data_IF_094147221623
#
_entry.id   IF_094147221623
#
_cell.length_a   1.000
_cell.length_b   1.000
_cell.length_c   1.000
_cell.angle_alpha   90.00
_cell.angle_beta   90.00
_cell.angle_gamma   90.00
#
_symmetry.space_group_name_H-M   'P 1'
#
loop_
_entity.id
_entity.type
_entity.pdbx_description
1 polymer ?
#
# COMPACT_ATOMS: atom_id res chain seq x y z
N UNK A 1 16.86 7.77 -5.79
CA UNK A 1 15.27 8.04 -6.36
C UNK A 1 14.62 7.54 -5.38
N UNK A 2 13.59 8.70 -4.64
CA UNK A 2 12.40 8.07 -3.96
C UNK A 2 11.82 7.43 -4.42
N UNK A 3 11.78 5.85 -4.52
CA UNK A 3 10.26 5.89 -4.96
C UNK A 3 8.74 5.79 -3.99
N UNK A 4 8.37 6.56 -3.88
CA UNK A 4 7.07 6.84 -3.50
C UNK A 4 5.62 6.12 -4.08
N UNK A 5 5.03 5.66 -3.62
CA UNK A 5 3.64 5.10 -3.61
C UNK A 5 2.72 5.89 -3.25
N UNK A 6 1.62 6.25 -4.24
CA UNK A 6 0.31 6.42 -4.05
C UNK A 6 -0.63 5.72 -3.46
N UNK A 7 -1.13 6.31 -2.15
CA UNK A 7 -2.15 5.25 -1.62
C UNK A 7 -3.69 6.57 -1.45
N UNK A 8 -4.84 5.58 -2.17
CA UNK A 8 -5.96 6.49 -2.27
C UNK A 8 -6.94 5.86 -1.39
N UNK A 9 -7.79 6.85 -0.51
CA UNK A 9 -8.70 6.57 0.87
C UNK A 9 -9.72 6.08 -0.08
N UNK A 10 -10.16 4.92 0.33
CA UNK A 10 -11.77 4.56 0.08
C UNK A 10 -13.18 5.04 0.33
N UNK A 11 -13.06 6.06 1.64
CA UNK A 11 -13.76 6.73 2.29
C UNK A 11 -14.39 8.39 1.41
N UNK A 12 -12.79 9.14 1.53
CA UNK A 12 -13.08 10.35 1.64
C UNK A 12 -11.81 10.32 -0.02
N UNK A 13 -11.61 9.89 -0.75
CA UNK A 13 -11.31 9.82 -2.34
C UNK A 13 -9.51 10.53 -2.37
N UNK A 14 -9.59 10.97 -1.06
CA UNK A 14 -7.98 11.72 -0.66
C UNK A 14 -6.58 10.40 -1.32
N UNK A 15 -5.72 10.92 -2.03
CA UNK A 15 -4.57 10.71 -2.14
C UNK A 15 -3.26 10.99 -1.38
N UNK A 16 -2.57 10.01 -0.80
CA UNK A 16 -1.71 10.06 0.03
C UNK A 16 -0.19 9.91 -0.09
N UNK A 17 1.27 10.40 -0.58
CA UNK A 17 2.28 9.08 -1.31
C UNK A 17 3.01 9.11 0.22
N UNK A 18 3.17 7.75 0.12
CA UNK A 18 4.12 6.48 1.16
C UNK A 18 4.85 6.29 0.65
N UNK A 19 6.16 6.47 1.49
CA UNK A 19 6.93 5.89 1.03
C UNK A 19 7.36 4.60 0.68
N UNK A 20 8.42 3.94 -0.41
CA UNK A 20 8.45 2.55 -0.34
C UNK A 20 8.85 1.55 0.49
N UNK A 21 9.56 2.30 1.37
CA UNK A 21 10.43 1.80 2.51
C UNK A 21 9.79 1.55 3.36
N UNK A 22 8.87 2.25 3.63
CA UNK A 22 7.12 2.29 4.93
C UNK A 22 6.61 1.16 4.43
N UNK A 23 6.06 1.32 3.12
CA UNK A 23 5.41 0.06 2.85
C UNK A 23 5.89 -1.23 2.91
N UNK A 24 7.52 -1.61 2.64
CA UNK A 24 8.41 -2.66 2.48
C UNK A 24 8.22 -2.94 3.85
N UNK A 25 8.62 -1.79 4.44
CA UNK A 25 8.84 -2.55 6.28
C UNK A 25 7.23 -2.96 6.72
N UNK A 26 6.41 -2.39 6.59
CA UNK A 26 5.14 -3.17 7.14
C UNK A 26 4.73 -4.33 6.23
N UNK A 27 5.10 -4.41 4.82
CA UNK A 27 4.37 -5.82 4.95
C UNK A 27 5.66 -6.82 4.97
N UNK A 28 6.83 -6.59 5.38
CA UNK A 28 7.69 -7.98 5.60
C UNK A 28 7.13 -8.29 7.29
N UNK A 29 6.68 -7.36 8.28
CA UNK A 29 6.09 -7.33 9.35
C UNK A 29 4.82 -8.23 9.13
N UNK A 30 4.36 -7.68 8.25
CA UNK A 30 2.33 -8.43 8.59
C UNK A 30 2.62 -9.67 7.53
N UNK A 31 2.96 -10.54 8.21
CA UNK A 31 3.39 -12.09 7.93
C UNK A 31 2.23 -13.00 7.86
N UNK A 32 0.74 -11.70 8.04
CA UNK A 32 -0.49 -12.83 7.88
C UNK A 32 -0.73 -13.03 6.15
N UNK A 33 -0.24 -12.39 5.52
CA UNK A 33 -0.82 -12.01 3.79
C UNK A 33 0.28 -12.20 3.08
N UNK A 34 1.01 -12.59 2.98
CA UNK A 34 2.19 -12.29 1.77
C UNK A 34 1.75 -12.08 0.19
N UNK A 35 0.45 -12.68 -0.18
CA UNK A 35 -0.32 -11.93 -0.94
C UNK A 35 -0.88 -10.71 -0.85
N UNK A 36 -1.10 -10.23 0.00
CA UNK A 36 -1.92 -8.97 0.53
C UNK A 36 -0.95 -7.81 0.64
N UNK A 37 -1.28 -6.63 0.18
CA UNK A 37 -0.77 -5.30 0.05
C UNK A 37 -0.61 -4.80 1.53
N UNK A 38 -0.54 -3.87 2.50
CA UNK A 38 -0.88 -3.62 3.24
C UNK A 38 -1.97 -2.51 2.94
N UNK A 39 -2.36 -2.50 3.99
CA UNK A 39 -3.69 -1.05 3.83
C UNK A 39 -3.33 -0.56 5.13
N UNK A 40 -3.61 1.04 4.73
CA UNK A 40 -3.20 2.43 5.88
C UNK A 40 -4.66 2.21 6.40
N UNK A 41 -4.49 2.69 7.49
CA UNK A 41 -6.18 3.44 7.88
C UNK A 41 -5.61 5.18 8.00
N UNK A 42 -6.48 5.89 6.88
CA UNK A 42 -6.22 7.70 7.00
C UNK A 42 -7.08 7.62 8.29
N UNK A 43 -5.21 8.83 8.96
CA UNK A 43 -5.39 9.28 10.21
C UNK A 43 -6.75 10.13 10.14
N UNK A 44 -7.46 10.89 8.98
CA UNK A 44 -8.23 11.92 9.51
C UNK A 44 -9.49 11.48 9.60
N UNK A 45 -9.85 10.62 8.75
CA UNK A 45 -11.37 9.57 8.22
C UNK A 45 -11.82 8.12 8.78
N UNK A 46 -10.57 7.57 9.30
CA UNK A 46 -10.53 6.59 9.22
C UNK A 46 -10.68 5.66 8.17
N UNK A 47 -10.74 5.63 7.56
CA UNK A 47 -10.36 5.48 6.18
C UNK A 47 -9.70 4.13 5.77
N UNK A 48 -10.29 3.03 5.11
CA UNK A 48 -8.85 2.17 4.86
C UNK A 48 -8.03 3.07 3.41
N UNK A 49 -7.05 2.89 3.29
CA UNK A 49 -6.38 3.64 2.08
C UNK A 49 -5.67 2.31 1.50
N UNK A 50 -5.64 2.43 -0.09
CA UNK A 50 -5.41 1.58 -1.19
C UNK A 50 -4.80 1.83 -2.07
N UNK A 51 -3.50 1.58 -2.56
CA UNK A 51 -2.81 1.63 -3.93
C UNK A 51 -3.90 1.43 -4.93
N UNK A 52 -4.20 2.23 -5.82
CA UNK A 52 -4.33 1.61 -7.42
C UNK A 52 -4.10 0.52 -8.07
N UNK A 53 -2.41 0.99 -8.13
CA UNK A 53 -1.66 0.48 -8.92
C UNK A 53 -0.35 0.26 -8.52
N UNK A 54 0.38 -0.78 -8.30
CA UNK A 54 1.58 -0.56 -8.10
C UNK A 54 1.87 -1.93 -8.56
N UNK A 55 2.56 -2.20 -9.84
CA UNK A 55 3.22 -3.71 -10.04
C UNK A 55 4.15 -4.10 -9.06
N UNK A 56 3.74 -4.92 -8.44
CA UNK A 56 4.14 -5.70 -7.62
C UNK A 56 5.78 -5.66 -7.11
N UNK A 57 6.31 -5.05 -5.82
CA UNK A 57 7.88 -4.68 -5.71
C UNK A 57 8.54 -5.32 -6.13
N UNK A 58 8.31 -6.70 -6.65
CA UNK A 58 9.09 -7.47 -6.91
C UNK A 58 8.92 -8.46 -8.28
N UNK A 59 7.91 -7.40 -9.20
CA UNK A 59 7.60 -7.72 -10.79
C UNK A 59 7.05 -9.55 -10.64
N UNK A 60 6.41 -9.68 -9.57
CA UNK A 60 6.09 -10.71 -9.30
C UNK A 60 4.50 -11.56 -10.10
N UNK A 61 4.32 -11.43 -11.00
CA UNK A 61 2.89 -11.77 -11.86
C UNK A 61 2.23 -12.97 -10.84
N UNK A 62 1.71 -12.94 -10.02
CA UNK A 62 0.51 -13.65 -9.63
C UNK A 62 -0.35 -13.92 -10.90
N UNK A 63 -0.12 -15.00 -11.10
CA UNK A 63 -0.76 -16.26 -11.88
C UNK A 63 -2.17 -16.89 -11.12
N UNK A 64 -3.35 -16.68 -11.12
CA UNK A 64 -4.58 -17.30 -10.33
C UNK A 64 -3.79 -18.85 -10.54
#
# INVERSE_FOLDING_TARGET
>A
MEDIISYKCLKCGITENIPREVVEYFYEMDQSNIDKRPCFAWEKCGGVMRTKEYNGLYGKNYNI
#
